data_IF_891926811121
#
_entry.id   IF_891926811121
#
_cell.length_a   1.000
_cell.length_b   1.000
_cell.length_c   1.000
_cell.angle_alpha   90.00
_cell.angle_beta   90.00
_cell.angle_gamma   90.00
#
_symmetry.space_group_name_H-M   'P 1'
#
loop_
_entity.id
_entity.type
_entity.pdbx_description
1 polymer ?
#
# COMPACT_ATOMS: atom_id res chain seq x y z
N UNK A 1 12.54 39.82 -56.35
CA UNK A 1 13.46 38.51 -55.91
C UNK A 1 13.52 38.71 -54.52
N UNK A 2 12.90 38.14 -53.36
CA UNK A 2 13.77 37.48 -52.35
C UNK A 2 12.16 37.05 -51.54
N UNK A 3 12.36 35.42 -51.10
CA UNK A 3 11.44 34.59 -50.40
C UNK A 3 11.96 34.89 -48.80
N UNK A 4 10.85 35.08 -48.30
CA UNK A 4 10.75 35.06 -46.75
C UNK A 4 10.49 33.17 -46.26
N UNK A 5 11.56 32.18 -46.10
CA UNK A 5 10.79 30.95 -45.80
C UNK A 5 11.14 31.19 -44.36
N UNK A 6 9.19 30.90 -43.74
CA UNK A 6 8.95 31.27 -42.33
C UNK A 6 9.34 29.32 -42.07
N UNK A 7 10.67 29.52 -40.94
CA UNK A 7 10.88 28.11 -40.70
C UNK A 7 10.27 27.76 -39.19
N UNK A 8 8.81 27.33 -39.06
CA UNK A 8 8.51 26.77 -37.72
C UNK A 8 9.86 25.66 -37.82
N UNK A 9 10.62 25.99 -36.11
CA UNK A 9 11.38 25.46 -34.99
C UNK A 9 10.21 24.85 -34.43
N UNK A 10 10.09 23.72 -34.49
CA UNK A 10 9.41 22.58 -33.35
C UNK A 10 10.39 22.46 -32.17
N UNK A 11 10.08 23.66 -30.95
CA UNK A 11 10.94 23.36 -30.20
C UNK A 11 10.02 22.38 -29.19
N UNK A 12 10.64 21.26 -28.86
CA UNK A 12 10.39 19.66 -28.14
C UNK A 12 10.64 20.36 -26.80
N UNK A 13 10.21 21.19 -25.78
CA UNK A 13 10.11 21.01 -24.47
C UNK A 13 10.69 19.55 -23.52
N UNK A 14 11.91 19.69 -23.75
CA UNK A 14 12.19 18.09 -22.64
C UNK A 14 11.53 18.50 -20.97
N UNK A 15 10.64 17.97 -20.74
CA UNK A 15 9.99 18.34 -19.45
C UNK A 15 11.18 17.47 -18.81
N UNK A 16 12.27 17.97 -18.45
CA UNK A 16 13.00 17.54 -17.25
C UNK A 16 12.38 16.94 -16.02
N UNK A 17 12.87 15.59 -16.24
CA UNK A 17 12.07 14.86 -14.89
C UNK A 17 13.39 15.12 -13.77
N UNK A 18 12.31 16.06 -12.51
CA UNK A 18 13.05 16.11 -11.46
C UNK A 18 13.12 15.13 -11.02
N UNK A 19 14.74 14.46 -10.61
CA UNK A 19 14.46 13.25 -9.47
C UNK A 19 14.16 13.68 -8.13
N UNK A 20 12.88 12.81 -7.80
CA UNK A 20 12.43 13.28 -6.52
C UNK A 20 12.95 12.50 -5.42
N UNK A 21 13.53 13.24 -4.56
CA UNK A 21 14.19 13.38 -3.34
C UNK A 21 13.08 13.30 -2.22
N UNK A 22 13.13 13.30 -0.77
CA UNK A 22 12.45 13.55 0.22
C UNK A 22 12.28 15.04 0.00
N UNK A 23 11.35 15.56 -0.32
CA UNK A 23 9.89 14.95 -0.32
C UNK A 23 9.35 14.83 -1.46
N UNK A 24 9.12 13.64 -2.09
CA UNK A 24 9.20 13.00 -3.13
C UNK A 24 8.11 14.06 -4.25
N UNK A 25 6.70 14.36 -3.84
CA UNK A 25 6.05 15.10 -4.34
C UNK A 25 5.16 15.64 -3.19
N UNK A 26 4.10 16.88 -3.56
CA UNK A 26 2.82 16.68 -2.89
C UNK A 26 1.79 15.97 -2.91
N UNK A 27 1.27 15.90 -1.89
CA UNK A 27 0.57 14.69 -0.91
C UNK A 27 0.60 14.34 -0.16
N UNK A 28 -0.99 13.71 0.02
CA UNK A 28 -1.44 13.08 1.71
C UNK A 28 -1.92 11.88 1.73
N UNK A 29 -2.11 11.59 2.87
CA UNK A 29 -3.07 10.05 2.99
C UNK A 29 -2.45 8.66 1.90
N UNK A 30 -1.65 8.71 2.10
CA UNK A 30 -0.74 7.99 1.26
C UNK A 30 -0.49 5.95 1.26
N UNK A 31 -1.84 6.04 0.27
CA UNK A 31 -1.22 4.18 0.15
C UNK A 31 -0.40 3.59 -0.60
N UNK A 32 0.49 2.96 -0.88
CA UNK A 32 1.40 2.62 -1.03
C UNK A 32 1.53 1.11 -1.72
N UNK A 33 1.52 0.40 -2.87
CA UNK A 33 1.41 -1.02 -3.25
C UNK A 33 2.68 -1.21 -4.37
N UNK A 34 3.31 -2.09 -4.17
CA UNK A 34 3.82 -2.52 -5.85
C UNK A 34 2.92 -3.25 -6.62
N UNK A 35 2.59 -3.15 -7.39
CA UNK A 35 2.19 -3.44 -8.68
C UNK A 35 3.22 -3.74 -9.96
N UNK A 36 3.14 -5.23 -10.61
CA UNK A 36 4.31 -5.57 -11.43
C UNK A 36 5.78 -4.80 -10.80
N UNK A 37 7.01 -4.22 -11.04
CA UNK A 37 8.23 -4.07 -10.79
C UNK A 37 7.67 -2.63 -10.21
N UNK A 38 6.98 -1.69 -9.91
CA UNK A 38 6.52 -0.37 -9.42
C UNK A 38 6.41 -0.27 -8.27
N UNK A 39 6.77 0.52 -7.67
CA UNK A 39 5.91 1.25 -6.70
C UNK A 39 4.93 2.23 -6.44
N UNK A 40 3.40 1.79 -6.21
CA UNK A 40 2.44 2.89 -6.81
C UNK A 40 2.10 3.65 -5.70
N UNK A 41 1.63 4.79 -5.66
CA UNK A 41 1.28 5.53 -4.16
C UNK A 41 0.08 6.17 -4.75
N UNK A 42 -0.79 6.10 -4.20
CA UNK A 42 -2.63 6.59 -4.18
C UNK A 42 -2.60 8.01 -3.14
N UNK A 43 -2.38 8.93 -3.36
CA UNK A 43 -2.80 9.87 -2.37
C UNK A 43 -3.88 10.74 -2.22
N UNK A 44 -4.23 11.16 -1.28
CA UNK A 44 -5.64 12.61 -1.24
C UNK A 44 -4.68 13.77 -1.97
N UNK A 45 -4.95 14.21 -2.97
CA UNK A 45 -4.50 15.05 -3.85
C UNK A 45 -3.43 15.11 -4.15
N UNK A 46 -2.63 16.47 -4.40
CA UNK A 46 -1.13 16.08 -5.86
C UNK A 46 -1.75 15.77 -6.91
N UNK A 47 -0.47 15.91 -8.06
CA UNK A 47 -0.89 15.68 -9.31
C UNK A 47 -1.64 15.00 -9.85
N UNK A 48 -2.57 14.81 -10.76
CA UNK A 48 -3.61 13.86 -10.92
C UNK A 48 -4.78 13.74 -9.90
N UNK A 49 -4.86 14.27 -8.84
CA UNK A 49 -5.68 14.40 -7.72
C UNK A 49 -5.87 15.83 -7.56
N UNK A 50 -6.61 15.90 -6.59
CA UNK A 50 -6.96 17.47 -6.50
C UNK A 50 -6.30 17.69 -5.01
N UNK A 51 -6.16 18.98 -4.76
CA UNK A 51 -6.15 19.64 -3.30
C UNK A 51 -7.76 20.20 -2.76
N UNK A 52 -8.81 20.76 -3.58
CA UNK A 52 -10.30 20.65 -3.41
C UNK A 52 -10.88 19.27 -2.97
N UNK A 53 -9.78 17.77 -2.84
CA UNK A 53 -10.28 16.60 -2.64
C UNK A 53 -11.87 16.26 -3.64
N UNK A 54 -11.44 16.38 -4.77
CA UNK A 54 -12.64 16.27 -5.70
C UNK A 54 -12.39 15.19 -6.44
N UNK A 55 -10.99 14.30 -6.79
CA UNK A 55 -10.45 13.28 -7.06
C UNK A 55 -9.44 12.38 -6.89
N UNK A 56 -9.09 11.78 -6.87
CA UNK A 56 -7.53 10.64 -6.99
C UNK A 56 -7.15 10.63 -8.43
N UNK A 57 -5.83 10.66 -7.97
CA UNK A 57 -5.10 10.35 -8.68
C UNK A 57 -3.80 8.85 -8.30
N UNK A 58 -3.09 8.79 -9.18
CA UNK A 58 -2.14 7.96 -8.67
C UNK A 58 -0.24 8.25 -9.37
N UNK A 59 0.47 8.04 -8.43
CA UNK A 59 2.12 7.73 -9.13
C UNK A 59 2.66 6.52 -9.10
N UNK A 60 3.35 6.00 -9.96
CA UNK A 60 4.49 5.30 -10.05
C UNK A 60 5.71 5.30 -10.05
N UNK A 61 6.58 4.52 -9.45
CA UNK A 61 8.19 4.67 -9.63
C UNK A 61 8.59 3.36 -9.70
N UNK A 62 9.90 3.09 -10.68
CA UNK A 62 10.54 1.95 -11.01
C UNK A 62 11.92 2.38 -9.86
N UNK A 63 12.24 3.14 -9.74
CA UNK A 63 13.94 3.25 -8.65
C UNK A 63 13.31 4.63 -7.77
N UNK A 64 12.32 4.93 -7.64
CA UNK A 64 11.75 5.70 -6.35
C UNK A 64 12.70 7.60 -6.42
N UNK A 65 12.65 7.61 -7.35
CA UNK A 65 12.96 9.25 -8.20
C UNK A 65 12.89 9.73 -9.26
N UNK A 66 12.22 8.71 -10.01
CA UNK A 66 11.60 9.59 -11.04
C UNK A 66 9.84 8.72 -10.85
N UNK A 67 8.58 9.69 -10.82
CA UNK A 67 7.38 9.88 -10.55
C UNK A 67 6.79 9.84 -12.09
N UNK A 68 5.81 8.80 -12.62
CA UNK A 68 5.11 9.03 -13.78
C UNK A 68 3.72 9.46 -12.94
N UNK A 69 3.17 9.80 -13.29
CA UNK A 69 1.49 10.37 -13.09
C UNK A 69 0.96 9.43 -13.51
N UNK A 70 -0.37 8.74 -13.47
CA UNK A 70 -1.18 7.95 -13.44
C UNK A 70 -2.49 8.44 -14.10
N UNK A 71 -2.77 9.91 -14.05
CA UNK A 71 -3.63 10.58 -14.23
C UNK A 71 -4.44 10.36 -13.49
N UNK A 72 -6.34 10.82 -13.69
CA UNK A 72 -7.34 10.59 -12.67
C UNK A 72 -8.42 9.52 -12.94
N UNK A 73 -7.75 8.83 -11.83
CA UNK A 73 -8.84 7.40 -11.66
C UNK A 73 -10.08 7.25 -11.26
N UNK A 74 -10.49 8.41 -10.33
CA UNK A 74 -12.22 8.79 -10.20
C UNK A 74 -12.24 10.00 -9.87
N UNK A 75 -13.21 10.86 -10.19
CA UNK A 75 -13.89 11.78 -9.79
C UNK A 75 -15.23 11.80 -8.92
N UNK A 76 -15.19 12.68 -7.87
CA UNK A 76 -16.97 13.34 -6.88
C UNK A 76 -17.98 12.77 -7.67
N UNK A 77 -17.94 13.40 -8.93
CA UNK A 77 -19.33 13.18 -9.34
C UNK A 77 -19.49 12.25 -10.38
N UNK A 78 -18.42 11.32 -10.35
CA UNK A 78 -18.82 10.04 -10.57
C UNK A 78 -19.24 9.17 -9.39
N UNK A 79 -19.88 9.83 -8.28
CA UNK A 79 -19.78 8.57 -6.97
C UNK A 79 -21.41 9.37 -6.27
N UNK A 80 -22.83 8.98 -7.22
CA UNK A 80 -23.88 9.49 -7.15
C UNK A 80 -24.49 9.62 -5.88
N UNK A 81 -23.87 8.41 -4.97
CA UNK A 81 -24.87 8.00 -3.57
C UNK A 81 -24.39 9.26 -2.33
N UNK A 82 -22.92 10.15 -2.64
CA UNK A 82 -22.52 10.99 -1.84
C UNK A 82 -23.50 12.36 -1.47
N UNK A 83 -24.66 12.20 -2.64
CA UNK A 83 -25.53 13.30 -2.38
C UNK A 83 -26.83 13.38 -1.46
N UNK A 84 -26.93 12.01 -1.44
CA UNK A 84 -28.06 11.20 -0.12
C UNK A 84 -27.89 11.93 1.40
N UNK A 85 -26.86 12.52 1.41
CA UNK A 85 -26.78 12.64 2.88
C UNK A 85 -27.31 14.63 2.94
N UNK A 86 -27.61 14.93 2.00
CA UNK A 86 -27.87 16.15 1.43
C UNK A 86 -26.99 17.30 2.21
N UNK A 87 -25.10 17.18 2.15
CA UNK A 87 -24.51 17.38 2.63
C UNK A 87 -23.89 18.63 1.58
N UNK A 88 -23.81 20.20 2.33
CA UNK A 88 -23.15 21.25 0.58
C UNK A 88 -22.54 20.81 -0.19
N UNK A 89 -21.60 19.74 0.56
CA UNK A 89 -20.29 19.29 -0.20
C UNK A 89 -19.62 17.95 0.42
N UNK A 90 -18.57 17.20 -0.47
CA UNK A 90 -17.87 16.12 -0.25
C UNK A 90 -16.76 16.34 -0.58
N UNK A 91 -16.05 15.47 -0.12
CA UNK A 91 -14.37 15.50 -0.13
C UNK A 91 -14.36 13.83 -0.16
N UNK A 92 -13.09 13.40 -1.08
CA UNK A 92 -12.78 12.09 -1.26
C UNK A 92 -11.14 11.95 -0.66
N UNK A 93 -11.21 11.00 0.92
CA UNK A 93 -9.73 11.11 1.22
C UNK A 93 -9.40 9.92 1.68
N UNK A 94 -7.95 9.70 1.60
CA UNK A 94 -7.15 8.53 2.23
C UNK A 94 -7.71 7.16 1.58
N UNK A 95 -7.16 7.63 -0.15
CA UNK A 95 -7.82 6.34 -0.63
C UNK A 95 -6.71 4.62 0.03
N UNK A 96 -7.63 4.16 -0.50
CA UNK A 96 -6.53 2.37 -0.08
C UNK A 96 -7.11 1.46 -1.47
N UNK A 97 -6.23 0.83 -1.94
CA UNK A 97 -6.09 0.05 -3.05
C UNK A 97 -5.90 -1.14 -1.99
N UNK A 98 -6.98 -2.57 -3.03
CA UNK A 98 -6.39 -4.05 -2.81
C UNK A 98 -6.86 -4.30 -4.27
N UNK A 99 -6.26 -5.70 -4.52
CA UNK A 99 -6.49 -6.73 -5.55
C UNK A 99 -6.86 -7.77 -5.31
N UNK A 100 -7.43 -8.65 -6.33
CA UNK A 100 -8.38 -9.67 -6.21
C UNK A 100 -8.83 -10.30 -7.04
N UNK A 101 -8.87 -11.47 -7.76
CA UNK A 101 -9.31 -11.88 -8.93
C UNK A 101 -8.66 -11.23 -10.23
N UNK A 102 -7.66 -10.10 -10.12
CA UNK A 102 -7.28 -9.65 -11.18
C UNK A 102 -7.45 -8.17 -11.41
N UNK A 103 -8.58 -8.03 -10.57
CA UNK A 103 -9.35 -6.40 -10.09
C UNK A 103 -8.89 -6.08 -9.38
N UNK A 104 -8.94 -4.51 -9.44
CA UNK A 104 -8.37 -3.23 -8.52
C UNK A 104 -9.87 -2.72 -7.92
N UNK A 105 -9.58 -2.48 -6.44
CA UNK A 105 -10.55 -2.02 -5.45
C UNK A 105 -10.17 -0.76 -5.06
N UNK A 106 -10.27 0.33 -5.13
CA UNK A 106 -10.46 1.85 -4.99
C UNK A 106 -11.41 1.98 -3.40
N UNK A 107 -10.60 1.81 -2.14
CA UNK A 107 -11.58 2.61 -1.06
C UNK A 107 -10.89 3.84 -0.75
N UNK A 108 -12.22 4.22 -0.40
CA UNK A 108 -11.74 5.78 -0.06
C UNK A 108 -12.93 6.28 1.09
N UNK A 109 -12.74 7.43 1.70
CA UNK A 109 -13.23 7.99 2.53
C UNK A 109 -13.96 9.08 1.88
N UNK A 110 -15.50 9.28 2.33
CA UNK A 110 -16.55 10.56 1.44
C UNK A 110 -16.59 11.42 2.97
N UNK A 111 -16.13 12.38 2.88
CA UNK A 111 -16.87 13.93 3.78
C UNK A 111 -17.58 14.23 3.82
N UNK A 112 -18.21 14.98 4.06
CA UNK A 112 -17.73 15.58 5.80
C UNK A 112 -17.46 14.34 6.76
N UNK A 113 -17.23 15.02 8.00
CA UNK A 113 -17.09 14.79 9.20
C UNK A 113 -18.49 15.51 10.12
N UNK A 114 -18.67 16.43 9.41
CA UNK A 114 -20.27 17.41 9.97
C UNK A 114 -20.78 18.48 9.18
N UNK A 115 -21.48 18.90 9.26
CA UNK A 115 -23.17 18.06 10.05
C UNK A 115 -23.01 16.33 9.74
N UNK A 116 -22.87 16.08 8.39
CA UNK A 116 -23.28 14.46 8.93
C UNK A 116 -21.78 13.19 8.79
N UNK A 117 -22.26 12.54 9.20
CA UNK A 117 -21.06 11.25 9.14
C UNK A 117 -20.53 11.05 7.95
N UNK A 118 -18.67 10.97 8.07
CA UNK A 118 -18.05 10.26 7.18
C UNK A 118 -18.41 8.90 6.60
N UNK A 119 -18.69 8.43 5.50
CA UNK A 119 -18.87 7.40 4.87
C UNK A 119 -17.90 6.86 3.92
N UNK A 120 -17.44 5.32 3.78
CA UNK A 120 -16.49 4.38 3.10
C UNK A 120 -17.29 4.12 1.70
N UNK A 121 -16.81 4.77 0.33
CA UNK A 121 -16.71 4.19 -0.80
C UNK A 121 -16.04 3.30 -1.32
N UNK A 122 -16.07 2.12 -2.15
CA UNK A 122 -15.29 1.50 -3.05
C UNK A 122 -16.09 1.42 -4.30
N UNK A 123 -14.47 1.61 -5.75
CA UNK A 123 -14.76 1.78 -7.33
C UNK A 123 -13.85 0.18 -7.46
N UNK A 124 -14.18 0.33 -8.64
CA UNK A 124 -13.52 -0.83 -9.12
C UNK A 124 -13.11 -0.83 -10.43
N UNK A 125 -11.70 -1.48 -11.07
CA UNK A 125 -11.08 -1.51 -11.72
C UNK A 125 -10.68 -3.10 -12.38
N UNK A 126 -10.42 -3.10 -14.00
CA UNK A 126 -9.80 -3.67 -14.25
C UNK A 126 -8.20 -3.90 -14.58
N UNK A 127 -7.68 -2.82 -14.27
CA UNK A 127 -6.46 -2.09 -14.37
C UNK A 127 -5.79 -1.40 -13.66
N UNK A 128 -4.30 -1.34 -12.80
CA UNK A 128 -4.27 -0.12 -11.52
C UNK A 128 -4.32 1.57 -12.19
N UNK A 129 -4.47 1.89 -13.47
CA UNK A 129 -4.46 3.01 -13.81
C UNK A 129 -5.95 3.16 -13.91
N UNK A 130 -6.90 2.57 -13.87
CA UNK A 130 -8.00 2.67 -14.11
C UNK A 130 -8.66 2.16 -15.45
N UNK A 131 -9.58 2.53 -15.86
CA UNK A 131 -10.80 3.96 -15.64
C UNK A 131 -11.98 2.83 -14.34
N UNK A 132 -12.03 3.89 -12.86
CA UNK A 132 -12.60 3.07 -11.95
C UNK A 132 -14.26 3.48 -11.91
N UNK A 133 -14.80 3.18 -11.79
CA UNK A 133 -16.32 2.74 -11.51
C UNK A 133 -16.88 2.51 -10.15
N UNK A 134 -17.39 3.15 -9.52
CA UNK A 134 -17.46 3.21 -8.05
C UNK A 134 -18.93 2.30 -8.29
N UNK A 135 -18.63 1.71 -7.31
CA UNK A 135 -19.93 0.84 -7.10
C UNK A 135 -21.22 1.05 -6.84
N UNK A 136 -21.64 2.27 -6.41
CA UNK A 136 -23.03 2.79 -6.78
C UNK A 136 -24.08 3.00 -5.30
N UNK A 137 -22.99 2.82 -4.33
CA UNK A 137 -23.59 3.00 -2.60
C UNK A 137 -22.18 2.62 -1.65
N UNK A 138 -22.85 3.43 -0.68
CA UNK A 138 -21.41 3.44 0.54
C UNK A 138 -21.22 2.12 0.69
N UNK A 139 -20.30 1.30 0.85
CA UNK A 139 -19.95 0.27 1.58
C UNK A 139 -19.45 0.31 3.16
N UNK A 140 -19.44 1.17 3.94
CA UNK A 140 -20.15 1.74 5.16
C UNK A 140 -20.65 2.71 5.01
N UNK A 141 -21.65 2.89 5.36
CA UNK A 141 -22.70 3.99 5.98
C UNK A 141 -23.35 4.16 7.33
N UNK A 142 -22.17 3.44 7.86
CA UNK A 142 -22.41 3.74 9.67
C UNK A 142 -21.82 4.67 10.39
N UNK A 143 -21.37 5.72 9.69
CA UNK A 143 -20.73 6.74 10.25
C UNK A 143 -22.05 7.28 11.73
N UNK A 144 -21.47 7.66 12.55
CA UNK A 144 -22.05 8.53 13.76
C UNK A 144 -22.02 7.59 14.98
N UNK A 145 -22.63 8.21 15.94
CA UNK A 145 -23.13 7.91 17.40
C UNK A 145 -21.23 7.37 18.07
N UNK A 146 -20.40 8.79 17.41
CA UNK A 146 -18.50 8.59 18.41
C UNK A 146 -17.92 7.96 17.27
N UNK A 147 -18.71 7.18 16.20
CA UNK A 147 -17.80 6.49 15.10
C UNK A 147 -17.75 7.53 14.01
N UNK A 148 -16.81 7.79 13.11
CA UNK A 148 -16.57 8.28 11.76
C UNK A 148 -15.58 7.06 11.18
N UNK A 149 -16.54 6.64 9.79
CA UNK A 149 -16.29 5.60 8.77
C UNK A 149 -15.49 6.55 7.69
N UNK A 150 -13.83 6.52 8.50
CA UNK A 150 -12.55 7.08 7.62
C UNK A 150 -11.39 6.49 7.60
N UNK A 151 -10.88 6.44 6.63
CA UNK A 151 -9.40 5.68 6.48
C UNK A 151 -9.12 4.62 6.00
N UNK A 152 -9.95 3.72 5.32
CA UNK A 152 -10.05 2.19 5.17
C UNK A 152 -8.64 1.96 4.71
N UNK A 153 -8.42 0.59 5.19
CA UNK A 153 -7.29 -0.19 4.69
C UNK A 153 -7.98 -1.86 4.89
N UNK A 154 -7.67 -2.23 3.82
CA UNK A 154 -8.04 -3.36 3.18
C UNK A 154 -6.58 -4.37 3.48
N UNK A 155 -6.79 -5.50 3.99
CA UNK A 155 -5.71 -6.24 4.20
C UNK A 155 -6.53 -7.81 3.79
N UNK A 156 -5.86 -8.71 2.69
CA UNK A 156 -6.05 -9.94 2.41
C UNK A 156 -4.96 -10.57 3.17
N UNK A 157 -5.70 -11.69 4.32
CA UNK A 157 -4.95 -12.28 5.09
C UNK A 157 -4.27 -13.62 4.28
N UNK A 158 -2.94 -13.56 4.11
CA UNK A 158 -2.06 -14.57 3.57
C UNK A 158 -2.51 -15.89 4.09
N UNK A 159 -2.77 -16.26 5.08
CA UNK A 159 -2.91 -17.62 5.82
C UNK A 159 -4.53 -18.19 5.85
N UNK A 160 -5.07 -17.02 5.38
CA UNK A 160 -7.08 -17.16 5.13
C UNK A 160 -7.81 -17.31 4.15
N UNK A 161 -6.89 -16.43 2.68
CA UNK A 161 -7.40 -15.82 1.94
C UNK A 161 -8.69 -14.66 2.54
N UNK A 162 -9.07 -14.51 4.01
CA UNK A 162 -9.93 -13.77 4.09
C UNK A 162 -9.55 -12.15 4.26
N UNK A 163 -10.58 -11.03 3.41
CA UNK A 163 -10.18 -9.50 3.45
C UNK A 163 -11.02 -9.04 4.45
N UNK A 164 -10.02 -8.68 4.55
CA UNK A 164 -10.22 -7.40 6.09
C UNK A 164 -10.48 -5.88 6.20
N UNK A 165 -11.57 -5.19 6.33
CA UNK A 165 -11.45 -3.61 5.62
C UNK A 165 -11.36 -2.87 7.17
N UNK A 166 -9.83 -2.50 7.98
CA UNK A 166 -9.90 -1.49 8.94
C UNK A 166 -10.44 -0.54 8.75
N UNK A 167 -11.00 0.37 9.26
CA UNK A 167 -11.22 1.99 9.25
C UNK A 167 -11.54 2.40 10.82
N UNK A 168 -11.81 3.66 10.43
CA UNK A 168 -12.40 4.39 11.78
C UNK A 168 -11.18 5.75 12.08
N UNK A 169 -11.69 6.77 12.66
CA UNK A 169 -11.21 7.56 13.95
C UNK A 169 -11.57 8.82 13.35
N UNK A 170 -11.74 9.54 14.24
CA UNK A 170 -11.04 10.83 15.15
C UNK A 170 -11.97 12.12 15.33
N UNK A 171 -12.61 12.75 16.15
CA UNK A 171 -12.42 12.47 17.45
C UNK A 171 -13.20 11.94 18.56
N UNK A 172 -13.70 10.87 18.44
CA UNK A 172 -14.16 10.03 19.02
C UNK A 172 -13.31 8.52 19.32
N UNK A 173 -12.07 8.90 18.55
CA UNK A 173 -11.49 7.35 17.84
C UNK A 173 -11.52 6.24 18.18
N UNK A 174 -12.35 5.22 17.53
CA UNK A 174 -12.52 3.89 17.81
C UNK A 174 -12.20 2.85 16.32
N UNK A 175 -11.14 2.35 16.70
CA UNK A 175 -11.44 1.09 15.45
C UNK A 175 -11.91 0.16 15.46
N UNK A 176 -12.92 0.05 14.15
CA UNK A 176 -13.86 -0.95 13.52
C UNK A 176 -13.24 -1.54 12.54
N UNK A 177 -13.99 -2.99 12.02
CA UNK A 177 -13.09 -3.95 11.61
C UNK A 177 -14.12 -4.68 10.67
N UNK A 178 -14.13 -5.13 9.51
CA UNK A 178 -15.50 -6.01 9.28
C UNK A 178 -14.20 -7.10 8.14
N UNK A 179 -14.94 -8.20 7.82
CA UNK A 179 -14.85 -8.63 6.98
C UNK A 179 -15.49 -9.30 5.37
N UNK A 180 -14.32 -8.31 4.75
CA UNK A 180 -15.07 -8.56 3.08
C UNK A 180 -15.70 -10.11 2.52
N UNK A 181 -16.69 -10.05 2.31
CA UNK A 181 -17.42 -11.40 0.97
C UNK A 181 -16.12 -11.24 0.05
N UNK A 182 -15.82 -12.36 -0.95
CA UNK A 182 -15.22 -12.35 -1.80
C UNK A 182 -15.21 -11.57 -3.46
N UNK A 183 -16.40 -10.97 -2.97
CA UNK A 183 -16.33 -9.61 -4.30
C UNK A 183 -15.49 -8.57 -3.79
N UNK A 184 -15.66 -8.95 -3.06
CA UNK A 184 -14.43 -7.29 -2.33
C UNK A 184 -15.25 -5.93 -2.39
N UNK A 185 -17.07 -5.73 -2.21
CA UNK A 185 -18.06 -5.32 -2.32
C UNK A 185 -18.89 -4.66 -1.64
N UNK A 186 -18.90 -6.29 -0.80
CA UNK A 186 -20.04 -5.93 0.06
C UNK A 186 -19.19 -6.37 1.62
N UNK A 187 -19.73 -6.18 2.66
CA UNK A 187 -19.49 -6.82 4.03
C UNK A 187 -20.08 -8.29 4.24
N UNK A 188 -19.04 -8.81 4.72
CA UNK A 188 -19.89 -10.26 4.90
C UNK A 188 -20.00 -10.64 6.58
N UNK A 189 -19.61 -9.47 7.30
CA UNK A 189 -19.91 -9.27 9.30
C UNK A 189 -19.03 -8.36 9.47
N UNK A 190 -19.54 -7.46 10.79
CA UNK A 190 -18.11 -6.49 11.73
C UNK A 190 -17.87 -7.71 12.73
N UNK A 191 -16.07 -7.82 12.62
CA UNK A 191 -15.46 -8.46 13.54
C UNK A 191 -15.44 -7.50 14.79
N UNK A 192 -15.84 -7.80 15.71
CA UNK A 192 -15.41 -7.02 17.08
C UNK A 192 -13.86 -7.34 17.53
N UNK A 193 -13.16 -5.99 17.99
CA UNK A 193 -11.67 -5.21 18.10
C UNK A 193 -11.67 -4.50 19.07
N UNK A 194 -10.97 -4.66 19.75
CA UNK A 194 -10.50 -3.58 20.49
C UNK A 194 -9.78 -2.56 20.18
N UNK A 195 -9.97 -1.44 20.33
CA UNK A 195 -9.24 -0.18 19.85
C UNK A 195 -7.98 -0.36 20.38
N UNK A 196 -6.58 -0.14 19.99
CA UNK A 196 -5.18 -0.37 20.35
C UNK A 196 -4.77 1.00 20.98
N UNK A 197 -3.99 0.93 22.17
CA UNK A 197 -3.62 2.33 22.74
C UNK A 197 -3.22 3.43 21.79
N UNK A 198 -3.68 4.80 22.35
CA UNK A 198 -3.37 5.61 21.41
C UNK A 198 -3.85 5.68 19.83
N UNK A 199 -4.81 4.80 19.29
CA UNK A 199 -4.91 5.22 18.65
C UNK A 199 -6.08 6.65 17.74
N UNK A 200 -5.84 7.13 17.15
CA UNK A 200 -6.39 8.50 16.25
C UNK A 200 -7.23 8.07 15.09
N UNK A 201 -6.54 7.49 13.82
CA UNK A 201 -7.10 7.41 12.79
C UNK A 201 -5.86 6.56 12.11
N UNK A 202 -6.01 6.81 10.55
CA UNK A 202 -5.15 5.86 9.32
C UNK A 202 -4.47 4.52 9.79
N UNK A 203 -4.93 3.37 9.97
CA UNK A 203 -4.81 1.79 9.93
C UNK A 203 -4.14 1.65 9.36
N UNK A 204 -2.70 1.05 9.04
CA UNK A 204 -2.50 0.07 8.20
C UNK A 204 -1.88 -1.24 8.24
N UNK A 205 -2.68 -2.36 7.95
CA UNK A 205 -1.76 -3.58 8.29
C UNK A 205 -1.02 -4.56 7.60
N UNK A 206 -0.09 -5.12 8.11
CA UNK A 206 0.80 -5.83 7.29
C UNK A 206 1.66 -6.72 8.39
N UNK A 207 1.88 -8.05 7.37
CA UNK A 207 2.18 -9.11 8.10
C UNK A 207 3.58 -9.39 7.91
N UNK A 208 4.61 -9.99 8.49
CA UNK A 208 6.13 -10.45 8.74
C UNK A 208 6.41 -11.60 9.52
N UNK A 209 6.82 -12.80 8.88
CA UNK A 209 7.23 -13.74 10.02
C UNK A 209 6.07 -14.07 10.86
N UNK A 210 4.56 -14.36 10.26
CA UNK A 210 3.68 -14.37 11.03
C UNK A 210 2.98 -13.58 12.02
N UNK A 211 3.72 -12.76 12.31
CA UNK A 211 2.93 -11.74 13.29
C UNK A 211 2.48 -10.75 12.12
N UNK A 212 1.29 -10.14 12.78
CA UNK A 212 0.64 -8.91 12.62
C UNK A 212 0.64 -7.43 12.98
N UNK A 213 1.28 -6.87 12.00
CA UNK A 213 1.65 -5.43 12.81
C UNK A 213 0.68 -4.53 12.39
N UNK A 214 -0.19 -3.70 13.00
CA UNK A 214 -1.44 -2.71 12.39
C UNK A 214 -1.08 -1.59 13.55
N UNK A 215 -0.17 -1.06 12.29
CA UNK A 215 0.12 0.24 12.82
C UNK A 215 -1.45 1.72 12.36
N UNK A 216 -0.74 2.62 13.14
CA UNK A 216 -2.12 4.21 13.10
C UNK A 216 -1.34 4.92 13.65
N UNK A 217 -2.23 6.61 13.03
CA UNK A 217 -1.93 7.53 13.38
C UNK A 217 -1.75 7.96 15.39
N UNK A 218 -1.20 8.14 15.58
CA UNK A 218 -1.31 9.52 17.19
C UNK A 218 -1.59 10.73 16.63
N UNK A 219 -2.29 11.58 17.35
CA UNK A 219 -2.08 12.53 17.34
C UNK A 219 -3.14 13.73 16.39
N UNK A 220 -3.13 14.85 16.17
CA UNK A 220 -3.76 15.72 15.51
C UNK A 220 -3.25 16.09 14.30
N UNK A 221 -3.70 15.56 13.28
CA UNK A 221 -3.75 15.27 12.02
C UNK A 221 -2.75 16.64 11.42
N UNK A 222 -3.05 18.04 11.77
CA UNK A 222 -2.31 19.40 11.59
C UNK A 222 -1.33 19.70 12.51
N UNK A 223 -1.07 19.03 13.33
CA UNK A 223 -0.04 19.19 14.88
C UNK A 223 1.05 18.74 14.76
N UNK A 224 2.14 19.16 15.42
CA UNK A 224 3.94 18.37 15.53
C UNK A 224 3.20 17.42 16.40
N UNK A 225 1.89 16.34 16.87
CA UNK A 225 2.37 15.16 17.82
C UNK A 225 1.36 14.54 16.58
N UNK A 226 1.14 14.72 15.58
CA UNK A 226 1.06 13.75 14.50
C UNK A 226 1.93 12.50 14.26
N UNK A 227 1.60 11.73 14.62
CA UNK A 227 2.67 10.57 14.62
C UNK A 227 2.37 9.03 14.13
N UNK A 228 3.17 8.13 13.96
CA UNK A 228 2.69 6.64 13.58
C UNK A 228 3.29 6.01 14.87
N UNK A 229 1.89 5.15 15.21
CA UNK A 229 2.16 3.97 16.29
C UNK A 229 2.29 2.46 16.06
N UNK A 230 2.44 1.75 16.51
CA UNK A 230 2.04 0.34 16.02
C UNK A 230 1.91 -0.50 17.49
N UNK A 231 0.89 -1.20 17.14
CA UNK A 231 1.07 -2.61 17.85
C UNK A 231 1.04 -4.01 17.46
N UNK A 232 1.04 -5.19 18.14
CA UNK A 232 1.45 -6.45 16.87
C UNK A 232 0.36 -7.75 17.68
N UNK A 233 -0.15 -8.49 16.41
CA UNK A 233 -0.57 -9.75 16.89
C UNK A 233 -0.69 -10.76 16.65
N UNK A 234 -1.33 -12.04 17.23
CA UNK A 234 -1.00 -13.11 15.87
C UNK A 234 -2.11 -13.41 15.11
N UNK A 235 -3.17 -12.30 15.04
CA UNK A 235 -4.19 -12.72 13.94
C UNK A 235 -4.55 -11.64 13.56
N UNK A 236 -5.35 -11.45 11.88
CA UNK A 236 -5.51 -9.36 11.59
C UNK A 236 -6.52 -9.14 12.86
N UNK A 237 -7.36 -9.81 13.57
CA UNK A 237 -8.62 -8.99 14.70
C UNK A 237 -8.05 -8.73 16.07
N UNK A 238 -6.62 -9.19 16.03
CA UNK A 238 -6.24 -8.60 17.44
C UNK A 238 -5.89 -10.07 18.50
N UNK A 239 -5.39 -10.32 19.68
CA UNK A 239 -5.58 -9.06 20.45
C UNK A 239 -4.10 -8.23 20.09
N UNK A 240 -4.59 -6.97 20.31
CA UNK A 240 -3.13 -6.29 20.01
C UNK A 240 -2.32 -5.44 21.24
N UNK A 241 -1.15 -6.13 20.91
CA UNK A 241 -0.11 -5.86 21.70
C UNK A 241 0.77 -4.50 21.71
N UNK A 242 0.60 -3.63 21.92
CA UNK A 242 1.06 -2.11 21.87
C UNK A 242 2.35 -1.89 21.84
N UNK A 243 3.55 -1.21 20.84
CA UNK A 243 4.93 -1.52 20.90
C UNK A 243 5.45 -0.02 20.46
N UNK A 244 4.66 1.21 20.95
CA UNK A 244 4.92 2.26 20.69
C UNK A 244 5.34 3.51 19.42
N UNK A 245 6.20 4.36 19.67
CA UNK A 245 5.94 4.98 18.05
C UNK A 245 6.64 4.41 17.36
N UNK A 246 6.87 4.86 15.89
CA UNK A 246 8.00 4.29 15.11
C UNK A 246 7.97 5.55 14.20
N UNK A 247 7.33 6.19 13.95
CA UNK A 247 7.61 7.92 13.33
C UNK A 247 7.27 9.12 13.79
N UNK A 248 7.95 10.29 14.30
CA UNK A 248 7.01 11.22 14.90
C UNK A 248 7.93 12.33 14.57
N UNK A 249 7.13 13.66 14.66
CA UNK A 249 7.92 14.46 14.66
C UNK A 249 9.51 14.97 14.93
N UNK A 250 10.62 15.88 14.54
CA UNK A 250 11.76 15.75 14.76
C UNK A 250 11.86 17.74 14.51
N UNK A 251 13.28 17.98 14.92
CA UNK A 251 13.59 19.49 14.51
C UNK A 251 13.24 20.03 13.18
N UNK A 252 12.86 19.40 12.11
CA UNK A 252 12.81 20.06 10.82
C UNK A 252 11.41 19.05 10.35
N UNK A 253 10.98 17.97 10.73
CA UNK A 253 9.92 17.40 9.97
C UNK A 253 8.91 17.55 11.04
N UNK A 254 7.49 18.01 10.50
CA UNK A 254 6.81 17.93 11.61
C UNK A 254 5.34 16.91 10.89
N UNK A 255 4.57 16.61 12.01
CA UNK A 255 3.47 15.91 11.78
C UNK A 255 3.37 14.88 10.44
N UNK A 256 4.23 13.42 10.82
CA UNK A 256 4.17 12.36 9.82
C UNK A 256 3.21 11.24 10.08
N UNK A 257 2.04 11.58 10.31
CA UNK A 257 1.26 10.42 10.75
C UNK A 257 0.10 9.51 10.06
N UNK A 258 0.00 9.70 9.14
CA UNK A 258 -0.48 8.90 7.97
C UNK A 258 0.59 8.33 7.03
N UNK A 259 0.58 6.94 6.93
CA UNK A 259 2.00 6.26 6.11
C UNK A 259 0.80 4.63 5.71
N UNK A 260 1.68 4.12 4.81
CA UNK A 260 1.45 2.57 4.16
C UNK A 260 3.31 2.06 4.26
N UNK A 261 3.11 1.33 4.41
CA UNK A 261 3.97 -0.22 4.75
C UNK A 261 3.91 -0.85 3.57
N UNK A 262 5.44 -1.06 3.08
CA UNK A 262 5.73 -1.67 1.79
C UNK A 262 7.14 -2.76 1.66
N UNK A 263 7.29 -3.76 1.43
CA UNK A 263 8.20 -4.78 0.91
C UNK A 263 8.82 -4.68 -0.38
N UNK A 264 9.89 -3.73 -0.62
CA UNK A 264 10.39 -3.96 -1.67
C UNK A 264 10.55 -5.43 -2.46
N UNK A 265 10.98 -5.88 -3.89
CA UNK A 265 10.60 -6.91 -3.99
C UNK A 265 12.36 -7.87 -3.73
N UNK A 266 12.88 -7.08 -3.48
CA UNK A 266 14.69 -6.89 -2.96
C UNK A 266 14.15 -7.34 -1.46
N UNK A 267 13.17 -7.10 -0.66
CA UNK A 267 13.19 -7.81 0.70
C UNK A 267 13.62 -6.88 1.58
N UNK A 268 13.92 -5.66 1.24
CA UNK A 268 13.34 -3.93 2.03
C UNK A 268 12.24 -3.38 2.59
N UNK A 269 12.27 -3.20 3.69
CA UNK A 269 10.82 -2.55 3.99
C UNK A 269 11.27 -1.22 3.98
N UNK A 270 9.90 -0.51 3.42
CA UNK A 270 9.74 0.92 3.40
C UNK A 270 8.84 1.45 3.75
N UNK A 271 8.40 2.80 4.44
CA UNK A 271 7.46 3.36 5.08
C UNK A 271 7.19 4.47 4.15
N UNK A 272 5.98 4.61 3.61
CA UNK A 272 5.45 5.99 2.67
C UNK A 272 4.68 6.81 3.55
N UNK A 273 4.86 8.15 3.78
CA UNK A 273 4.13 8.64 4.59
C UNK A 273 4.18 10.50 3.92
N UNK A 274 3.30 10.81 5.08
CA UNK A 274 2.85 12.39 4.66
C UNK A 274 3.49 13.25 5.74
N UNK A 275 4.47 14.35 5.66
CA UNK A 275 4.50 15.47 6.79
C UNK A 275 4.22 16.38 6.03
N UNK A 276 4.42 17.58 7.02
CA UNK A 276 4.22 19.14 6.78
C UNK A 276 5.43 19.60 6.76
N UNK A 277 5.64 20.04 5.50
CA UNK A 277 7.38 20.94 5.19
C UNK A 277 6.79 22.73 6.00
N UNK A 278 8.26 22.96 6.19
CA UNK A 278 8.32 24.29 6.79
C UNK A 278 7.50 24.63 7.91
N UNK A 279 6.59 23.58 8.30
CA UNK A 279 5.42 23.94 9.48
C UNK A 279 6.59 24.04 10.94
N UNK A 280 6.10 25.16 11.77
CA UNK A 280 6.77 24.95 12.75
C UNK A 280 6.01 25.54 14.29
N UNK A 281 5.92 25.13 15.49
CA UNK A 281 5.17 25.37 16.43
C UNK A 281 3.87 24.72 16.77
N UNK A 282 3.40 24.84 17.87
CA UNK A 282 2.15 24.16 18.14
C UNK A 282 0.76 23.99 17.23
N UNK A 283 0.90 24.32 15.96
CA UNK A 283 -0.67 24.28 14.90
C UNK A 283 -1.41 24.81 15.30
N UNK A 284 -2.61 24.77 14.46
CA UNK A 284 -2.89 24.17 13.29
C UNK A 284 -2.03 24.64 12.17
N UNK A 285 -1.27 23.58 11.69
CA UNK A 285 -0.61 23.79 10.15
C UNK A 285 -1.65 23.84 9.30
N UNK A 286 -1.55 24.45 8.04
CA UNK A 286 -2.25 25.35 7.30
C UNK A 286 -1.27 24.75 5.81
N UNK A 287 -2.10 24.43 4.74
CA UNK A 287 -1.03 23.76 3.62
C UNK A 287 -1.20 22.77 3.17
N UNK A 288 -0.40 22.36 2.45
CA UNK A 288 0.01 21.34 1.41
C UNK A 288 0.88 20.26 2.08
N UNK A 289 0.19 18.69 2.38
CA UNK A 289 1.36 17.93 2.87
C UNK A 289 2.05 16.99 1.99
N UNK A 290 3.57 16.67 2.16
CA UNK A 290 4.28 16.12 1.26
C UNK A 290 4.42 14.95 1.29
N UNK A 291 4.73 13.32 0.42
CA UNK A 291 4.97 12.72 0.59
C UNK A 291 6.20 12.28 0.76
N UNK A 292 6.24 11.49 1.54
CA UNK A 292 8.40 11.43 1.80
C UNK A 292 8.42 9.51 1.80
N UNK A 293 9.42 9.08 1.68
CA UNK A 293 9.64 7.56 1.84
C UNK A 293 10.90 7.11 2.88
N UNK A 294 10.67 6.14 3.70
CA UNK A 294 12.55 5.78 4.25
C UNK A 294 12.38 4.43 4.70
N UNK A 295 13.38 3.71 4.91
CA UNK A 295 13.40 3.03 4.85
C UNK A 295 12.88 2.63 6.49
N UNK A 296 12.82 1.06 6.29
CA UNK A 296 11.83 0.27 8.23
C UNK A 296 12.93 -0.44 8.16
N UNK A 297 13.58 -0.65 9.21
CA UNK A 297 14.38 -2.00 9.90
C UNK A 297 13.77 -2.47 11.05
N UNK A 298 13.64 -3.57 11.13
CA UNK A 298 12.87 -4.24 12.01
C UNK A 298 14.82 -5.31 13.10
N UNK A 299 14.22 -5.24 14.31
CA UNK A 299 14.89 -5.63 15.06
C UNK A 299 14.82 -7.60 15.38
N UNK A 300 15.77 -8.04 15.95
CA UNK A 300 15.70 -9.38 15.86
C UNK A 300 14.69 -10.02 16.83
N UNK A 301 14.03 -9.26 17.61
CA UNK A 301 12.82 -9.51 18.68
C UNK A 301 11.51 -9.11 17.41
N UNK A 302 11.25 -8.75 16.43
CA UNK A 302 10.81 -8.21 15.13
C UNK A 302 9.50 -6.85 15.74
N UNK A 303 10.64 -5.91 16.84
CA UNK A 303 9.79 -4.74 17.03
C UNK A 303 10.23 -3.37 15.92
N UNK A 304 10.08 -2.94 15.37
CA UNK A 304 10.04 -1.58 14.58
C UNK A 304 10.99 -0.86 14.62
N UNK A 305 11.97 -0.40 14.44
CA UNK A 305 12.74 0.33 14.98
C UNK A 305 12.36 2.19 14.85
N UNK A 306 13.02 3.14 15.21
CA UNK A 306 12.36 4.69 15.08
C UNK A 306 13.11 4.92 13.88
N UNK A 307 11.80 4.87 12.67
CA UNK A 307 12.25 5.69 11.44
C UNK A 307 12.86 7.07 11.22
N UNK A 308 14.20 7.30 10.30
CA UNK A 308 14.68 8.54 10.43
C UNK A 308 14.58 9.06 9.46
N UNK A 309 13.65 9.98 9.24
CA UNK A 309 13.23 10.66 8.48
C UNK A 309 14.62 11.44 7.79
N UNK A 310 14.13 11.10 5.93
CA UNK A 310 15.98 12.03 5.29
C UNK A 310 15.04 13.11 4.43
N UNK A 311 15.93 13.57 3.81
CA UNK A 311 15.82 14.60 2.92
C UNK A 311 17.16 14.58 2.08
N UNK A 312 15.95 14.88 0.60
CA UNK A 312 17.23 15.59 -0.50
C UNK A 312 17.63 13.79 -0.90
N UNK A 313 18.97 13.52 -1.68
CA UNK A 313 19.30 12.26 -1.96
C UNK A 313 19.47 11.27 -0.69
N UNK A 314 19.14 11.60 0.13
CA UNK A 314 19.59 10.67 1.30
C UNK A 314 18.18 9.49 1.55
N UNK A 315 17.29 10.23 0.62
CA UNK A 315 16.03 8.94 0.17
C UNK A 315 16.45 8.01 -0.53
N UNK A 316 15.70 6.74 0.42
CA UNK A 316 15.80 5.28 -0.42
C UNK A 316 15.90 5.39 -1.80
N UNK A 317 16.54 4.43 -2.36
CA UNK A 317 16.50 3.77 -3.89
C UNK A 317 16.12 2.41 -3.92
N UNK A 318 15.13 1.97 -5.43
CA UNK A 318 14.99 1.31 -5.75
C UNK A 318 16.44 0.90 -6.85
N UNK A 319 17.30 0.13 -5.95
CA UNK A 319 18.73 -0.10 -7.31
C UNK A 319 18.02 -0.87 -8.41
N UNK A 320 18.41 0.01 -9.66
CA UNK A 320 17.96 -0.58 -10.81
C UNK A 320 18.86 -2.50 -10.98
N UNK A 321 20.06 -2.44 -10.24
CA UNK A 321 21.01 -3.34 -10.93
C UNK A 321 20.93 -4.93 -10.19
N UNK A 322 20.10 -5.34 -9.70
CA UNK A 322 19.14 -6.43 -8.99
C UNK A 322 18.50 -7.21 -10.46
N UNK A 323 18.96 -6.97 -11.57
CA UNK A 323 18.54 -7.90 -12.56
C UNK A 323 19.04 -9.31 -12.05
N UNK A 324 17.35 -10.39 -12.33
CA UNK A 324 17.53 -11.59 -12.11
C UNK A 324 18.73 -12.77 -11.32
N UNK A 325 18.28 -13.72 -10.01
CA UNK A 325 19.51 -14.36 -10.06
C UNK A 325 20.24 -14.96 -11.18
N UNK A 326 21.75 -14.41 -11.33
CA UNK A 326 22.14 -15.28 -12.52
C UNK A 326 22.28 -16.50 -12.60
N UNK A 327 21.51 -17.36 -13.32
CA UNK A 327 21.14 -18.72 -13.68
C UNK A 327 22.95 -19.39 -13.70
N UNK A 328 23.29 -19.79 -12.93
CA UNK A 328 25.02 -20.23 -13.04
C UNK A 328 24.88 -21.37 -14.70
N UNK A 329 25.85 -20.46 -15.12
CA UNK A 329 26.19 -20.98 -16.41
C UNK A 329 26.56 -22.36 -16.42
N UNK A 330 25.70 -23.30 -16.90
CA UNK A 330 26.10 -24.69 -16.89
C UNK A 330 27.31 -24.76 -17.69
N UNK A 331 28.98 -24.78 -17.07
CA UNK A 331 29.98 -25.15 -17.70
C UNK A 331 30.22 -26.37 -18.91
N UNK A 332 29.69 -26.53 -19.94
CA UNK A 332 29.90 -27.64 -20.67
C UNK A 332 31.07 -28.14 -20.55
N UNK A 333 31.54 -28.74 -19.63
CA UNK A 333 32.66 -29.35 -19.65
C UNK A 333 32.65 -31.17 -20.74
N UNK A 334 33.03 -30.77 -21.87
CA UNK A 334 33.56 -32.12 -22.23
C UNK A 334 33.60 -33.47 -21.71
N UNK A 335 32.91 -34.35 -21.87
CA UNK A 335 33.13 -35.77 -21.39
C UNK A 335 34.41 -36.50 -21.94
N UNK A 336 35.11 -36.89 -21.28
CA UNK A 336 35.95 -37.97 -21.59
C UNK A 336 36.19 -39.22 -20.30
N UNK A 337 36.22 -40.40 -21.50
CA UNK A 337 35.42 -41.64 -20.89
C UNK A 337 37.18 -42.65 -20.17
N UNK A 338 36.68 -42.73 -18.92
CA UNK A 338 37.43 -43.84 -18.63
C UNK A 338 36.54 -44.59 -16.95
N UNK A 339 36.41 -45.90 -16.38
CA UNK A 339 35.88 -46.02 -15.43
C UNK A 339 37.26 -46.79 -14.74
N UNK A 340 36.77 -46.25 -13.38
CA UNK A 340 37.83 -47.26 -12.07
C UNK A 340 36.79 -46.93 -10.54
N UNK A 341 35.96 -48.22 -10.07
CA UNK A 341 36.45 -48.58 -8.25
C UNK A 341 36.14 -47.69 -7.67
N UNK A 342 34.85 -47.98 -6.30
CA UNK A 342 34.74 -47.77 -5.38
C UNK A 342 35.57 -47.56 -3.95
N UNK A 343 35.74 -46.70 -3.44
CA UNK A 343 36.10 -46.83 -1.94
C UNK A 343 35.06 -45.93 -1.28
N UNK A 344 34.12 -46.03 0.01
CA UNK A 344 33.74 -45.88 0.76
C UNK A 344 34.24 -44.61 2.07
N UNK A 345 33.69 -43.91 2.28
CA UNK A 345 33.36 -43.17 3.53
C UNK A 345 33.89 -41.56 3.63
N UNK A 346 32.73 -40.87 3.52
CA UNK A 346 31.55 -40.34 4.51
C UNK A 346 30.93 -39.14 4.17
N UNK A 347 30.09 -38.73 3.38
CA UNK A 347 29.16 -37.46 3.59
C UNK A 347 27.88 -38.05 3.16
N UNK A 348 27.30 -37.63 4.33
CA UNK A 348 25.53 -37.74 4.34
C UNK A 348 24.67 -36.93 4.13
N UNK A 349 24.33 -37.24 2.52
CA UNK A 349 22.95 -36.87 2.03
C UNK A 349 22.42 -37.77 2.27
N UNK A 350 20.70 -37.70 2.50
CA UNK A 350 19.97 -38.23 1.64
C UNK A 350 18.87 -37.13 1.45
N UNK A 351 18.73 -37.16 0.49
CA UNK A 351 17.20 -37.46 -0.62
C UNK A 351 15.96 -37.29 -0.31
N UNK A 352 15.46 -36.53 -1.16
CA UNK A 352 13.91 -36.57 -2.43
C UNK A 352 12.78 -37.46 -1.10
N UNK A 353 11.56 -36.44 -1.30
CA UNK A 353 10.19 -37.48 -0.87
C UNK A 353 9.27 -36.65 -1.15
N UNK A 354 8.85 -36.99 -2.41
CA UNK A 354 7.37 -37.23 -2.91
C UNK A 354 6.92 -38.53 -2.90
N UNK A 355 5.79 -38.68 -2.30
CA UNK A 355 5.78 -40.58 -2.42
C UNK A 355 4.17 -40.15 -2.54
N UNK A 356 3.63 -40.68 -4.20
CA UNK A 356 2.43 -41.26 -4.63
C UNK A 356 2.16 -42.16 -3.46
N UNK A 357 1.00 -41.89 -2.97
CA UNK A 357 -0.10 -43.16 -2.12
C UNK A 357 -1.36 -43.14 -2.94
N UNK A 358 -1.45 -44.17 -3.78
CA UNK A 358 -2.72 -44.81 -4.62
C UNK A 358 -3.79 -45.02 -4.13
N UNK A 359 -4.10 -45.19 -2.93
CA UNK A 359 -5.34 -45.34 -2.22
C UNK A 359 -5.88 -44.68 -1.34
N UNK A 360 -5.68 -42.95 -1.03
CA UNK A 360 -6.39 -41.93 -0.33
C UNK A 360 -6.82 -40.65 -1.04
N UNK A 361 -6.15 -40.13 -2.43
CA UNK A 361 -6.87 -38.95 -2.49
C UNK A 361 -6.98 -37.99 -2.14
N UNK A 362 -5.44 -37.78 -0.92
CA UNK A 362 -5.61 -36.47 -0.46
C UNK A 362 -3.87 -36.35 0.05
N UNK A 363 -3.61 -34.94 -0.36
CA UNK A 363 -2.10 -34.68 0.07
C UNK A 363 -2.78 -33.60 1.58
N UNK A 364 -1.44 -33.67 2.84
CA UNK A 364 -1.05 -32.87 3.60
C UNK A 364 -0.29 -32.31 3.33
N UNK A 365 -0.34 -30.93 4.30
CA UNK A 365 1.25 -30.12 3.84
C UNK A 365 2.30 -29.63 4.35
N UNK A 366 3.83 -30.14 4.69
CA UNK A 366 4.61 -29.72 5.10
C UNK A 366 5.03 -27.78 4.79
N UNK A 367 5.19 -27.55 6.18
CA UNK A 367 5.42 -26.09 6.28
C UNK A 367 5.93 -24.99 4.67
N UNK A 368 5.28 -24.47 3.94
CA UNK A 368 5.19 -23.38 3.21
C UNK A 368 4.42 -21.93 3.40
N UNK A 369 4.69 -21.05 4.10
CA UNK A 369 4.19 -19.93 4.33
C UNK A 369 5.10 -18.70 4.25
N UNK A 370 4.93 -18.71 2.78
CA UNK A 370 5.23 -17.30 1.76
C UNK A 370 5.17 -17.18 0.97
N UNK A 371 4.03 -16.39 0.17
CA UNK A 371 4.04 -16.33 -1.52
C UNK A 371 2.94 -15.40 -1.11
N UNK A 372 3.14 -13.94 -1.09
CA UNK A 372 2.77 -12.78 -2.12
C UNK A 372 2.13 -12.74 -3.43
N UNK A 373 0.96 -11.85 -3.32
CA UNK A 373 0.43 -11.10 -4.29
C UNK A 373 1.39 -10.25 -5.01
N UNK A 374 2.51 -11.19 -5.89
CA UNK A 374 3.09 -10.58 -7.31
C UNK A 374 2.45 -10.93 -8.37
N UNK A 375 1.64 -10.38 -9.47
CA UNK A 375 1.15 -10.19 -10.69
C UNK A 375 2.26 -10.86 -11.59
N UNK A 376 2.15 -12.30 -11.60
CA UNK A 376 2.84 -12.66 -13.07
C UNK A 376 1.84 -13.11 -14.00
N UNK A 377 1.55 -12.37 -14.96
CA UNK A 377 0.69 -12.90 -16.39
C UNK A 377 1.81 -13.65 -17.06
N UNK A 378 1.32 -14.93 -17.41
CA UNK A 378 1.51 -15.32 -18.34
C UNK A 378 0.65 -16.47 -18.97
N UNK A 379 0.04 -15.79 -20.36
CA UNK A 379 -0.89 -16.77 -21.33
C UNK A 379 -0.20 -18.01 -21.27
N UNK A 380 -1.58 -18.85 -21.66
CA UNK A 380 -1.89 -19.33 -23.39
C UNK A 380 -2.92 -20.46 -23.15
N UNK A 381 -3.95 -20.66 -24.57
CA UNK A 381 -5.06 -20.10 -25.12
C UNK A 381 -5.62 -21.20 -24.63
N UNK A 382 -7.40 -20.46 -25.11
CA UNK A 382 -8.68 -21.37 -24.97
C UNK A 382 -9.35 -22.18 -25.97
N UNK A 383 -10.14 -22.48 -26.46
CA UNK A 383 -11.52 -23.21 -25.49
C UNK A 383 -11.36 -24.84 -25.76
N UNK A 384 -12.26 -25.46 -25.19
CA UNK A 384 -12.69 -26.72 -25.44
C UNK A 384 -14.98 -26.73 -25.20
N UNK A 385 -15.29 -26.28 -26.17
CA UNK A 385 -16.63 -26.86 -26.23
C UNK A 385 -16.81 -28.15 -25.72
N UNK A 386 -17.99 -28.50 -25.11
CA UNK A 386 -18.88 -29.78 -25.07
C UNK A 386 -19.63 -29.76 -24.26
#
# INVERSE_FOLDING_TARGET
MRRFILGCGLAAILAGTALADNPQFTGADPHAVFIGNELWIFPTGGPGGSWAADRFGAFSSRDLRRWRARGELIRRDQITWIQEDGAPAHFLWAPAIATRGGRYYLYFSVGPQNPTPSRIGVAVADRPEGPYRDFGHPLIDDGGHGFEAIDPMVFVDPRTGKAFLYAGGSAGAKLRLWELRADMTSIAREVPVATPPRFTEGAFMHVRGGTYYLSYSHGRWNGPDYSVHYATARSPTGPWVYRGAVLRSDARHQGPGHHSFVRTPYGEWLIVYHRWERARGPGPYVGKRQIAIDRVRYAGDGKIRPVVMTDGTAAPTLRKDLTAPRSPKRAFSRRSSRPARLDRCDNIEPFAGWRWDSRSSRAVPSDATENWLAVWSQGIPGPLTS
#
